data_IF_518997896080
#
_entry.id   IF_518997896080
#
_cell.length_a   1.000
_cell.length_b   1.000
_cell.length_c   1.000
_cell.angle_alpha   90.00
_cell.angle_beta   90.00
_cell.angle_gamma   90.00
#
_symmetry.space_group_name_H-M   'P 1'
#
loop_
_entity.id
_entity.type
_entity.pdbx_description
1 polymer ?
#
# COMPACT_ATOMS: atom_id res chain seq x y z
N UNK A 1 -82.09 19.02 -49.63
CA UNK A 1 -81.04 20.28 -48.96
C UNK A 1 -80.28 19.68 -48.11
N UNK A 2 -79.25 18.85 -47.90
CA UNK A 2 -78.78 18.43 -46.82
C UNK A 2 -77.33 19.55 -46.67
N UNK A 3 -76.75 19.89 -45.19
CA UNK A 3 -75.63 20.44 -44.98
C UNK A 3 -74.67 19.66 -44.94
N UNK A 4 -73.26 19.40 -45.20
CA UNK A 4 -72.00 18.80 -45.07
C UNK A 4 -71.73 19.22 -43.58
N UNK A 5 -71.34 18.11 -42.62
CA UNK A 5 -71.03 18.29 -41.14
C UNK A 5 -69.40 18.25 -41.39
N UNK A 6 -69.25 19.78 -40.74
CA UNK A 6 -67.93 20.33 -40.63
C UNK A 6 -66.71 19.28 -39.54
N UNK A 7 -66.24 18.34 -40.27
CA UNK A 7 -65.34 17.06 -39.16
C UNK A 7 -64.36 18.51 -38.26
N UNK A 8 -64.48 18.56 -37.23
CA UNK A 8 -63.17 19.31 -36.16
C UNK A 8 -62.33 18.15 -35.74
N UNK A 9 -61.25 18.97 -36.91
CA UNK A 9 -59.60 17.96 -36.08
C UNK A 9 -59.67 18.09 -34.85
N UNK A 10 -59.40 16.88 -34.01
CA UNK A 10 -58.52 17.07 -32.76
C UNK A 10 -57.18 17.43 -32.96
N UNK A 11 -56.65 18.66 -31.53
CA UNK A 11 -55.30 18.90 -31.58
C UNK A 11 -54.36 17.85 -31.25
N UNK A 12 -53.49 17.96 -32.35
CA UNK A 12 -52.71 16.17 -32.15
C UNK A 12 -51.94 16.83 -30.73
N UNK A 13 -52.09 15.95 -30.02
CA UNK A 13 -52.01 15.64 -28.60
C UNK A 13 -50.09 15.37 -29.01
N UNK A 14 -49.51 16.53 -28.42
CA UNK A 14 -48.03 16.28 -28.19
C UNK A 14 -47.82 15.09 -26.96
N UNK A 15 -47.66 14.13 -27.10
CA UNK A 15 -47.49 13.13 -25.94
C UNK A 15 -46.14 13.65 -26.05
N UNK A 16 -45.60 14.30 -25.20
CA UNK A 16 -44.47 14.45 -25.32
C UNK A 16 -43.72 13.15 -24.11
N UNK A 17 -43.64 11.74 -24.67
CA UNK A 17 -42.79 10.77 -24.28
C UNK A 17 -41.52 10.84 -23.45
N UNK A 18 -41.22 11.76 -22.27
CA UNK A 18 -40.38 12.01 -21.42
C UNK A 18 -39.91 10.67 -20.75
N UNK A 19 -39.14 10.54 -21.75
CA UNK A 19 -38.12 9.27 -21.34
C UNK A 19 -37.76 9.45 -20.07
N UNK A 20 -37.93 8.74 -18.71
CA UNK A 20 -37.94 9.14 -17.74
C UNK A 20 -36.34 7.95 -17.47
N UNK A 21 -35.37 8.39 -17.32
CA UNK A 21 -34.53 8.02 -16.32
C UNK A 21 -34.96 6.63 -15.40
N UNK A 22 -34.12 5.67 -15.59
CA UNK A 22 -34.32 4.58 -14.77
C UNK A 22 -34.16 4.99 -13.25
N UNK A 23 -34.59 5.53 -12.18
CA UNK A 23 -34.11 6.22 -11.24
C UNK A 23 -33.08 5.14 -10.42
N UNK A 24 -33.96 4.10 -10.37
CA UNK A 24 -33.24 3.55 -9.35
C UNK A 24 -31.50 2.86 -9.74
N UNK A 25 -31.50 1.89 -11.04
CA UNK A 25 -30.39 1.72 -11.48
C UNK A 25 -29.34 2.76 -11.52
N UNK A 26 -30.06 4.37 -11.91
CA UNK A 26 -29.05 5.86 -11.56
C UNK A 26 -29.00 6.01 -10.48
N UNK A 27 -29.48 5.96 -9.52
CA UNK A 27 -29.24 5.98 -7.78
C UNK A 27 -27.65 4.82 -7.36
N UNK A 28 -28.06 3.81 -7.64
CA UNK A 28 -27.17 2.37 -7.72
C UNK A 28 -25.78 2.62 -8.32
N UNK A 29 -25.58 2.88 -9.21
CA UNK A 29 -24.26 3.58 -10.46
C UNK A 29 -23.73 4.86 -9.72
N UNK A 30 -24.46 5.88 -9.62
CA UNK A 30 -24.04 6.86 -8.87
C UNK A 30 -23.39 6.83 -7.61
N UNK A 31 -24.39 5.95 -6.40
CA UNK A 31 -23.49 5.85 -5.24
C UNK A 31 -22.02 4.97 -5.74
N UNK A 32 -22.36 3.51 -6.45
CA UNK A 32 -21.24 3.09 -6.60
C UNK A 32 -19.91 3.97 -6.95
N UNK A 33 -20.23 4.95 -8.20
CA UNK A 33 -19.10 5.93 -8.47
C UNK A 33 -18.49 6.42 -7.62
N UNK A 34 -19.53 7.19 -6.65
CA UNK A 34 -19.32 7.95 -5.68
C UNK A 34 -17.98 7.30 -4.86
N UNK A 35 -18.51 6.14 -4.20
CA UNK A 35 -17.92 5.43 -3.63
C UNK A 35 -16.17 4.99 -4.34
N UNK A 36 -16.23 4.75 -5.25
CA UNK A 36 -15.06 4.26 -6.17
C UNK A 36 -14.33 5.84 -6.36
N UNK A 37 -15.07 7.03 -6.23
CA UNK A 37 -14.26 7.94 -5.86
C UNK A 37 -13.82 8.36 -5.14
N UNK A 38 -14.59 8.68 -3.90
CA UNK A 38 -14.28 8.35 -2.11
C UNK A 38 -12.94 7.78 -2.18
N UNK A 39 -12.71 6.29 -2.40
CA UNK A 39 -11.83 5.25 -2.52
C UNK A 39 -10.81 5.90 -3.17
N UNK A 40 -10.53 6.15 -4.37
CA UNK A 40 -9.55 6.67 -5.33
C UNK A 40 -8.69 8.51 -4.05
N UNK A 41 -9.49 9.22 -3.58
CA UNK A 41 -8.68 10.21 -2.80
C UNK A 41 -8.31 9.84 -0.92
N UNK A 42 -8.96 8.65 -0.74
CA UNK A 42 -8.37 7.83 0.42
C UNK A 42 -7.40 7.38 0.22
N UNK A 43 -7.11 6.61 -0.96
CA UNK A 43 -5.76 6.37 -1.63
C UNK A 43 -4.45 7.42 -1.63
N UNK A 44 -4.95 8.35 -2.12
CA UNK A 44 -4.16 9.51 -2.37
C UNK A 44 -3.69 10.03 -1.09
N UNK A 45 -4.86 10.44 -0.03
CA UNK A 45 -4.13 10.61 1.53
C UNK A 45 -3.35 10.00 2.04
N UNK A 46 -3.81 8.43 2.25
CA UNK A 46 -2.61 7.34 2.40
C UNK A 46 -1.35 7.45 1.75
N UNK A 47 -1.34 8.33 0.22
CA UNK A 47 0.21 8.05 -0.34
C UNK A 47 0.97 9.37 0.54
N UNK A 48 0.02 10.68 0.78
CA UNK A 48 0.71 11.93 1.42
C UNK A 48 1.41 11.02 2.64
N UNK A 49 0.20 10.39 3.74
CA UNK A 49 1.21 10.06 4.89
C UNK A 49 2.09 9.09 5.31
N UNK A 50 2.04 8.22 4.21
CA UNK A 50 3.44 7.18 4.20
C UNK A 50 4.65 7.71 2.96
N UNK A 51 4.06 8.83 2.43
CA UNK A 51 5.57 9.99 2.22
C UNK A 51 6.29 10.36 2.89
N UNK A 52 5.12 10.97 4.05
CA UNK A 52 5.74 12.30 5.39
C UNK A 52 6.65 10.78 6.30
N UNK A 53 6.23 9.83 6.10
CA UNK A 53 6.81 8.51 7.48
C UNK A 53 7.98 8.47 6.37
N UNK A 54 8.37 8.31 5.06
CA UNK A 54 9.72 7.62 4.51
C UNK A 54 10.50 8.69 4.54
N UNK A 55 9.93 9.79 4.43
CA UNK A 55 10.86 11.28 4.52
C UNK A 55 11.35 11.53 5.84
N UNK A 56 10.64 11.08 6.97
CA UNK A 56 11.21 11.13 8.12
C UNK A 56 12.34 10.44 8.45
N UNK A 57 11.93 8.73 7.97
CA UNK A 57 12.66 7.72 8.26
C UNK A 57 14.35 8.09 7.34
N UNK A 58 13.81 8.56 6.36
CA UNK A 58 15.38 9.19 5.58
C UNK A 58 15.92 10.02 5.85
N UNK A 59 15.59 10.87 6.47
CA UNK A 59 16.21 12.36 7.58
C UNK A 59 17.44 11.53 8.41
N UNK A 60 16.42 10.22 9.40
CA UNK A 60 16.87 9.66 10.63
C UNK A 60 18.08 8.95 9.91
N UNK A 61 18.34 8.47 8.90
CA UNK A 61 19.45 8.00 8.42
C UNK A 61 21.08 8.59 7.95
N UNK A 62 20.49 10.16 8.32
CA UNK A 62 21.44 10.58 7.83
C UNK A 62 21.95 11.87 9.09
N UNK A 63 21.61 11.05 10.30
CA UNK A 63 21.64 11.77 11.73
C UNK A 63 22.72 10.78 11.69
N UNK A 64 24.10 10.61 12.50
CA UNK A 64 25.21 10.20 12.70
C UNK A 64 25.61 9.69 14.08
N UNK A 65 24.20 10.69 15.14
CA UNK A 65 24.46 10.11 16.41
C UNK A 65 23.74 9.27 16.84
N UNK A 66 24.25 8.28 17.19
CA UNK A 66 23.51 6.82 17.95
C UNK A 66 22.78 6.75 18.89
N UNK A 67 21.77 6.19 18.92
CA UNK A 67 20.31 6.35 19.57
C UNK A 67 20.61 5.21 20.35
N UNK A 68 20.14 4.91 21.66
CA UNK A 68 19.87 3.16 22.37
C UNK A 68 18.90 2.94 21.17
N UNK A 69 19.18 1.34 21.66
CA UNK A 69 18.37 0.41 21.11
C UNK A 69 16.95 0.36 21.58
N UNK A 70 16.13 0.51 20.61
CA UNK A 70 14.44 0.37 21.28
C UNK A 70 14.38 -1.28 21.87
N UNK A 71 13.59 -0.69 23.60
CA UNK A 71 13.28 -1.89 23.93
C UNK A 71 11.72 -2.00 24.52
N UNK A 72 10.60 -1.25 23.78
CA UNK A 72 9.42 -0.59 24.06
C UNK A 72 9.32 -0.76 22.77
N UNK A 73 7.67 -1.28 22.20
CA UNK A 73 6.96 -0.76 21.33
C UNK A 73 7.11 0.77 20.91
N UNK A 74 7.07 1.69 21.56
CA UNK A 74 6.63 2.98 21.78
C UNK A 74 8.13 3.84 21.10
N UNK A 75 8.89 3.37 21.37
CA UNK A 75 10.58 3.85 20.85
C UNK A 75 11.04 3.54 19.42
N UNK A 76 10.05 2.22 19.18
CA UNK A 76 10.58 1.99 17.60
C UNK A 76 10.87 2.93 16.43
N UNK A 77 9.38 3.84 16.69
CA UNK A 77 9.42 4.55 15.04
C UNK A 77 10.89 5.45 15.19
N UNK A 78 11.27 5.86 15.99
CA UNK A 78 11.87 6.83 16.66
C UNK A 78 13.70 6.50 16.82
N UNK A 79 13.77 5.13 16.63
CA UNK A 79 14.89 4.31 16.87
C UNK A 79 15.23 4.12 15.07
N UNK A 80 14.22 3.87 14.00
CA UNK A 80 14.41 3.27 13.20
C UNK A 80 15.51 3.92 12.20
N UNK A 81 16.35 2.91 11.40
CA UNK A 81 17.08 3.80 10.34
C UNK A 81 18.28 4.81 10.99
N UNK A 82 18.52 4.47 12.57
CA UNK A 82 19.22 5.34 13.35
C UNK A 82 20.42 3.91 13.69
N UNK A 83 21.87 5.03 13.47
CA UNK A 83 22.86 3.70 14.50
C UNK A 83 22.78 3.87 16.12
N UNK A 84 23.04 2.47 16.42
CA UNK A 84 22.51 1.87 17.47
C UNK A 84 24.08 0.80 17.97
N UNK A 85 23.68 0.49 19.11
CA UNK A 85 24.56 -1.05 19.67
C UNK A 85 23.56 -1.49 20.80
N UNK A 86 24.36 -2.63 20.96
CA UNK A 86 24.06 -3.94 21.90
C UNK A 86 25.04 -4.54 21.82
N UNK A 87 24.62 -5.36 23.60
CA UNK A 87 26.30 -6.45 24.08
C UNK A 87 24.76 -7.64 23.72
N UNK A 88 25.20 -8.38 22.89
CA UNK A 88 24.35 -9.55 23.34
C UNK A 88 25.12 -10.07 24.16
N UNK A 89 24.53 -10.90 25.22
CA UNK A 89 25.34 -11.44 26.69
C UNK A 89 25.21 -12.72 26.51
N UNK A 90 24.06 -13.24 25.71
CA UNK A 90 23.46 -14.81 25.23
C UNK A 90 23.02 -14.82 24.64
N UNK A 91 23.32 -15.84 23.45
CA UNK A 91 22.58 -16.04 22.07
C UNK A 91 21.50 -17.04 22.71
N UNK A 92 20.18 -16.62 22.32
CA UNK A 92 19.18 -17.41 22.93
C UNK A 92 18.71 -18.65 21.35
N UNK A 93 18.99 -18.10 20.64
CA UNK A 93 18.61 -19.06 19.16
C UNK A 93 19.38 -18.13 18.19
N UNK A 94 19.27 -19.06 16.85
CA UNK A 94 20.17 -18.61 15.60
C UNK A 94 19.20 -19.38 14.66
N UNK A 95 18.85 -18.28 14.17
CA UNK A 95 18.19 -18.80 12.16
C UNK A 95 18.45 -18.18 11.56
N UNK A 96 18.34 -18.21 10.16
CA UNK A 96 18.72 -17.54 8.85
C UNK A 96 17.24 -17.50 8.32
N UNK A 97 17.33 -16.41 7.51
CA UNK A 97 16.41 -15.94 6.44
C UNK A 97 16.91 -15.70 5.32
N UNK A 98 16.29 -15.07 4.18
CA UNK A 98 16.75 -14.84 2.78
C UNK A 98 16.87 -13.07 3.34
N UNK A 99 18.08 -12.84 2.52
CA UNK A 99 18.74 -11.30 2.72
C UNK A 99 19.69 -11.17 1.65
N UNK A 100 20.30 -10.06 1.53
CA UNK A 100 21.12 -9.52 0.68
C UNK A 100 22.60 -8.86 1.41
N UNK A 101 23.77 -8.77 0.87
CA UNK A 101 24.74 -8.01 1.20
C UNK A 101 24.64 -6.30 0.58
N UNK A 102 25.51 -5.69 1.19
CA UNK A 102 25.69 -4.71 0.80
C UNK A 102 25.88 -4.15 -0.55
N UNK A 103 26.27 -5.28 -1.61
CA UNK A 103 26.47 -5.18 -3.19
C UNK A 103 25.40 -5.58 -3.93
N UNK A 104 24.37 -5.90 -2.82
CA UNK A 104 23.14 -6.48 -3.82
C UNK A 104 22.80 -7.90 -3.92
N UNK A 105 24.26 -8.49 -3.49
CA UNK A 105 24.13 -10.33 -3.63
C UNK A 105 22.79 -10.67 -2.92
N UNK A 106 21.78 -11.73 -3.39
CA UNK A 106 20.91 -12.34 -2.97
C UNK A 106 21.96 -13.60 -2.07
N UNK A 107 21.11 -14.39 -1.25
CA UNK A 107 21.96 -15.30 -0.16
C UNK A 107 21.13 -15.38 1.33
N UNK A 108 21.95 -15.13 2.34
CA UNK A 108 21.46 -15.50 3.55
C UNK A 108 22.10 -14.52 4.75
N UNK A 109 20.61 -13.96 5.14
CA UNK A 109 21.04 -13.02 6.45
C UNK A 109 21.05 -14.44 7.66
N UNK A 110 21.95 -14.25 8.99
CA UNK A 110 22.31 -14.95 9.78
C UNK A 110 21.65 -13.85 10.90
N UNK A 111 20.84 -14.59 11.42
CA UNK A 111 19.87 -13.60 12.68
C UNK A 111 20.04 -14.86 13.92
N UNK A 112 20.31 -13.59 14.95
CA UNK A 112 20.21 -14.19 16.26
C UNK A 112 19.41 -13.32 17.35
N UNK A 113 18.44 -14.15 18.18
CA UNK A 113 17.93 -13.64 19.45
C UNK A 113 18.98 -13.36 20.73
N UNK A 114 19.06 -12.50 20.73
CA UNK A 114 20.11 -11.94 21.74
C UNK A 114 18.84 -11.70 23.17
N UNK A 115 19.66 -12.41 24.42
CA UNK A 115 19.63 -11.47 25.43
C UNK A 115 20.31 -10.31 26.06
N UNK A 116 20.05 -8.77 25.71
CA UNK A 116 20.90 -8.28 25.97
C UNK A 116 21.66 -7.63 27.44
N UNK A 117 22.90 -7.21 27.71
CA UNK A 117 23.55 -6.56 28.36
C UNK A 117 22.54 -6.02 29.06
N UNK A 118 22.46 -5.28 30.34
CA UNK A 118 21.05 -4.67 30.90
C UNK A 118 19.37 -5.19 31.08
N UNK A 119 19.55 -5.95 30.35
CA UNK A 119 18.19 -6.77 30.32
C UNK A 119 17.14 -6.88 28.72
N UNK A 120 16.26 -7.38 28.87
CA UNK A 120 15.42 -7.31 27.52
C UNK A 120 16.22 -8.33 26.36
N UNK A 121 15.23 -7.90 25.29
CA UNK A 121 15.84 -9.38 24.21
C UNK A 121 15.75 -8.21 22.79
N UNK A 122 16.99 -8.59 21.91
CA UNK A 122 16.99 -8.14 20.40
C UNK A 122 17.25 -9.52 20.00
N UNK A 123 16.51 -9.37 18.66
CA UNK A 123 17.10 -9.60 17.51
C UNK A 123 18.23 -9.09 16.69
N UNK A 124 19.68 -9.68 16.31
CA UNK A 124 20.27 -9.22 15.55
C UNK A 124 20.58 -9.93 14.41
N UNK A 125 20.78 -9.08 12.95
CA UNK A 125 21.04 -9.63 11.76
C UNK A 125 22.68 -9.63 11.68
N UNK A 126 23.67 -10.54 12.26
CA UNK A 126 24.93 -10.53 12.58
C UNK A 126 26.01 -10.35 11.43
N UNK A 127 25.41 -11.11 9.86
CA UNK A 127 25.78 -10.80 9.15
C UNK A 127 25.43 -11.88 7.94
N UNK A 128 26.30 -11.98 6.96
CA UNK A 128 25.86 -12.36 5.38
C UNK A 128 26.21 -13.42 4.81
N UNK A 129 25.53 -14.78 4.30
CA UNK A 129 26.65 -16.06 3.99
C UNK A 129 26.02 -15.67 2.34
N UNK A 130 26.42 -16.62 1.09
CA UNK A 130 25.93 -17.09 0.32
C UNK A 130 25.56 -18.28 0.10
N UNK A 131 26.01 -19.06 1.52
CA UNK A 131 25.10 -20.20 1.48
C UNK A 131 24.66 -20.69 2.63
N UNK A 132 23.21 -21.48 2.34
CA UNK A 132 21.84 -21.71 3.80
C UNK A 132 22.51 -22.78 4.67
N UNK A 133 23.68 -21.86 5.66
CA UNK A 133 24.27 -22.67 6.40
C UNK A 133 24.04 -21.62 7.81
N UNK A 134 23.67 -22.05 8.90
CA UNK A 134 24.00 -21.43 10.39
C UNK A 134 25.26 -21.58 10.41
N UNK A 135 25.77 -20.14 10.73
CA UNK A 135 27.11 -19.68 11.28
C UNK A 135 26.99 -19.79 12.50
N UNK A 136 27.60 -20.54 13.43
CA UNK A 136 27.80 -19.80 15.06
C UNK A 136 28.43 -18.61 15.54
N UNK A 137 27.69 -17.88 16.21
CA UNK A 137 27.85 -16.80 16.67
C UNK A 137 27.58 -16.94 18.32
N UNK A 138 28.75 -16.69 18.91
CA UNK A 138 28.57 -16.62 20.06
C UNK A 138 28.34 -15.15 21.43
N UNK A 139 27.40 -14.24 20.48
CA UNK A 139 27.31 -12.95 20.98
C UNK A 139 28.27 -11.89 21.10
N UNK A 140 28.44 -10.88 21.94
CA UNK A 140 29.25 -9.55 22.09
C UNK A 140 28.67 -8.74 21.77
N UNK A 141 29.69 -7.23 21.98
CA UNK A 141 29.28 -6.15 21.37
C UNK A 141 28.90 -6.20 19.93
N UNK A 142 27.88 -5.31 19.38
CA UNK A 142 27.53 -5.51 18.12
C UNK A 142 27.15 -3.85 17.72
N UNK A 143 27.23 -3.05 16.69
CA UNK A 143 27.02 -1.66 16.19
C UNK A 143 26.18 -1.98 14.91
N UNK A 144 25.53 -1.09 14.69
CA UNK A 144 24.73 -1.17 13.50
C UNK A 144 23.93 -0.14 13.17
N UNK A 145 22.47 -0.40 12.40
CA UNK A 145 21.51 0.15 11.80
C UNK A 145 19.99 -0.63 13.01
N UNK A 146 19.44 0.18 13.50
CA UNK A 146 17.54 -0.20 13.85
C UNK A 146 17.42 -0.59 12.11
N UNK A 147 16.58 -1.59 12.43
CA UNK A 147 15.82 -2.28 11.03
C UNK A 147 14.61 -2.89 11.83
N UNK A 148 13.01 -2.50 10.91
CA UNK A 148 12.04 -2.70 10.99
C UNK A 148 11.94 -4.94 10.69
N UNK A 149 11.45 -5.32 12.39
CA UNK A 149 11.30 -6.79 12.40
C UNK A 149 9.61 -7.10 12.59
N UNK A 150 8.81 -7.07 11.98
CA UNK A 150 7.44 -7.11 12.23
C UNK A 150 6.91 -5.83 13.27
N UNK A 151 6.73 -6.24 14.46
CA UNK A 151 6.29 -5.70 14.95
C UNK A 151 7.40 -5.22 16.53
N UNK A 152 8.47 -5.73 16.10
CA UNK A 152 9.64 -5.31 16.88
C UNK A 152 10.83 -4.64 16.02
N UNK A 153 11.63 -4.56 16.74
CA UNK A 153 13.01 -3.75 15.58
C UNK A 153 13.93 -4.90 16.11
N UNK A 154 14.84 -4.79 15.04
CA UNK A 154 16.33 -5.84 14.92
C UNK A 154 17.77 -4.65 14.35
N UNK A 155 18.60 -5.08 14.86
CA UNK A 155 19.75 -4.58 14.61
C UNK A 155 20.90 -5.33 13.52
N UNK A 156 20.98 -4.30 12.67
CA UNK A 156 21.82 -5.55 11.47
C UNK A 156 23.12 -4.41 11.56
N UNK A 157 24.01 -5.78 12.05
CA UNK A 157 24.97 -5.22 12.09
C UNK A 157 25.84 -4.90 11.44
N UNK A 158 26.74 -3.72 11.49
CA UNK A 158 27.92 -2.42 10.52
C UNK A 158 28.79 -2.33 11.66
N UNK A 159 29.88 -2.77 11.21
CA UNK A 159 30.10 -4.14 10.39
C UNK A 159 29.24 -5.02 11.00
N UNK A 160 29.46 -6.27 10.22
CA UNK A 160 29.20 -7.66 10.29
C UNK A 160 30.20 -8.53 11.02
N UNK A 161 29.27 -9.28 12.52
CA UNK A 161 30.00 -9.84 13.57
C UNK A 161 30.51 -11.23 12.72
N UNK A 162 31.09 -12.09 13.47
CA UNK A 162 31.64 -13.64 13.44
C UNK A 162 31.81 -13.61 12.00
N UNK A 163 32.50 -12.55 11.54
CA UNK A 163 33.92 -12.81 10.25
C UNK A 163 33.14 -13.02 8.81
N UNK A 164 31.82 -12.18 8.86
CA UNK A 164 30.93 -12.71 7.85
C UNK A 164 30.55 -11.24 6.98
N UNK A 165 30.37 -11.29 5.74
CA UNK A 165 30.19 -10.32 4.76
C UNK A 165 28.80 -9.55 5.74
N UNK A 166 29.14 -7.94 5.50
CA UNK A 166 27.84 -6.78 5.79
C UNK A 166 26.83 -7.34 4.66
N UNK A 167 25.38 -7.07 5.82
CA UNK A 167 24.10 -7.11 5.04
C UNK A 167 24.09 -6.09 4.51
N UNK A 168 23.17 -5.79 3.43
CA UNK A 168 22.58 -4.16 2.95
C UNK A 168 21.87 -3.92 4.56
N UNK A 169 22.08 -2.26 4.11
CA UNK A 169 21.22 -1.75 5.34
C UNK A 169 20.00 -1.79 5.52
N UNK A 170 18.74 -1.69 6.44
CA UNK A 170 18.06 -1.25 6.44
C UNK A 170 17.50 0.11 5.00
N UNK A 171 16.82 0.30 4.55
CA UNK A 171 16.62 1.41 3.40
C UNK A 171 15.04 1.76 3.48
N UNK A 172 14.74 3.02 3.85
CA UNK A 172 13.32 3.29 4.05
C UNK A 172 12.58 3.25 2.82
N UNK A 173 13.63 3.56 1.62
CA UNK A 173 13.41 3.31 0.16
C UNK A 173 12.78 1.56 -0.24
N UNK A 174 12.68 0.59 0.47
CA UNK A 174 12.16 -0.57 0.12
C UNK A 174 11.17 -0.83 0.58
N UNK A 175 10.91 0.09 1.56
CA UNK A 175 9.27 -0.03 1.80
C UNK A 175 8.35 0.33 0.50
N UNK A 176 7.52 -0.50 0.12
CA UNK A 176 6.59 -0.41 -0.99
C UNK A 176 5.21 0.87 -0.59
N UNK A 177 5.07 1.86 -1.76
CA UNK A 177 4.40 3.18 -1.83
C UNK A 177 3.67 2.79 -2.85
N UNK A 178 2.33 1.66 -3.11
CA UNK A 178 1.45 1.93 -4.04
C UNK A 178 0.49 2.87 -4.26
N UNK A 179 -0.08 3.33 -3.26
CA UNK A 179 -1.13 4.41 -2.70
C UNK A 179 -1.70 4.71 -4.28
N UNK A 180 -0.40 5.35 -5.15
CA UNK A 180 -0.97 6.28 -6.66
C UNK A 180 -1.45 5.33 -7.83
N UNK A 181 -0.89 4.41 -7.63
CA UNK A 181 -1.25 2.65 -8.29
C UNK A 181 -2.84 2.81 -8.12
N UNK A 182 -3.12 2.35 -7.05
CA UNK A 182 -4.32 1.93 -6.54
C UNK A 182 -5.76 3.61 -6.74
N UNK A 183 -4.95 4.46 -6.06
CA UNK A 183 -6.25 5.59 -6.88
C UNK A 183 -6.16 5.81 -8.25
N UNK A 184 -5.30 5.61 -9.08
CA UNK A 184 -5.30 5.34 -10.66
C UNK A 184 -6.25 4.42 -10.71
N UNK A 185 -6.58 3.68 -10.48
CA UNK A 185 -7.40 2.30 -10.20
C UNK A 185 -8.68 2.62 -10.23
N UNK A 186 -9.13 2.62 -8.68
CA UNK A 186 -10.61 3.48 -8.57
C UNK A 186 -10.83 4.66 -9.04
N UNK A 187 -10.30 5.46 -9.63
CA UNK A 187 -11.18 7.01 -10.77
C UNK A 187 -11.17 6.13 -12.08
N UNK A 188 -10.56 5.07 -12.59
CA UNK A 188 -10.18 4.50 -13.75
C UNK A 188 -11.39 3.52 -13.79
N UNK A 189 -12.08 2.56 -12.85
CA UNK A 189 -13.22 1.79 -12.57
C UNK A 189 -14.23 2.99 -12.68
N UNK A 190 -14.29 4.30 -12.07
CA UNK A 190 -15.55 5.77 -12.01
C UNK A 190 -15.75 5.77 -12.86
N UNK A 191 -14.82 6.11 -13.80
CA UNK A 191 -14.99 6.90 -15.44
C UNK A 191 -15.55 5.66 -16.09
N UNK A 192 -14.76 4.41 -16.26
CA UNK A 192 -15.24 3.16 -16.91
C UNK A 192 -17.07 2.86 -16.86
N UNK A 193 -17.36 2.84 -15.05
CA UNK A 193 -18.96 2.70 -14.91
C UNK A 193 -19.69 3.68 -15.81
N UNK A 194 -19.14 5.28 -15.24
CA UNK A 194 -19.71 5.69 -15.83
C UNK A 194 -20.17 5.70 -17.28
N UNK A 195 -18.88 5.91 -17.93
CA UNK A 195 -19.13 6.18 -19.78
C UNK A 195 -20.17 4.69 -19.99
N UNK A 196 -19.78 3.39 -19.24
CA UNK A 196 -21.01 2.21 -19.80
C UNK A 196 -22.71 2.74 -19.51
N UNK A 197 -22.46 3.61 -17.78
CA UNK A 197 -23.65 3.95 -18.16
C UNK A 197 -24.45 4.76 -18.76
N UNK A 198 -23.74 6.02 -19.42
CA UNK A 198 -24.06 6.72 -20.48
C UNK A 198 -24.63 6.21 -21.55
N UNK A 199 -23.50 5.18 -22.30
CA UNK A 199 -23.92 4.18 -23.22
C UNK A 199 -25.11 3.26 -23.38
N UNK A 200 -25.56 2.97 -22.11
CA UNK A 200 -26.77 2.13 -22.15
C UNK A 200 -27.46 2.99 -21.74
N UNK A 201 -27.70 4.55 -21.36
CA UNK A 201 -28.56 5.04 -21.78
C UNK A 201 -29.40 5.60 -22.93
N UNK A 202 -27.97 5.76 -23.42
CA UNK A 202 -28.19 6.97 -24.98
C UNK A 202 -28.85 5.34 -25.74
N UNK A 203 -28.29 3.87 -25.74
CA UNK A 203 -29.04 2.90 -26.37
C UNK A 203 -30.77 2.81 -25.91
N UNK A 204 -31.00 3.18 -24.87
CA UNK A 204 -32.08 3.17 -24.73
C UNK A 204 -33.01 4.14 -25.00
N UNK A 205 -32.65 5.17 -25.16
CA UNK A 205 -33.13 5.89 -26.15
C UNK A 205 -33.13 5.77 -27.70
N UNK A 206 -32.73 5.47 -28.43
CA UNK A 206 -32.61 5.02 -29.20
C UNK A 206 -33.77 3.59 -29.86
N UNK A 207 -33.79 2.52 -29.34
CA UNK A 207 -34.13 1.32 -29.43
C UNK A 207 -36.04 1.16 -29.03
N UNK A 208 -36.11 2.86 -28.48
CA UNK A 208 -37.77 3.03 -28.17
C UNK A 208 -38.76 3.37 -29.66
N UNK A 209 -37.91 4.01 -30.82
CA UNK A 209 -38.42 4.67 -32.37
C UNK A 209 -38.58 2.99 -33.13
N UNK A 210 -38.60 2.00 -32.97
CA UNK A 210 -38.43 1.37 -34.07
C UNK A 210 -40.04 0.31 -33.71
N UNK A 211 -40.75 0.29 -32.54
CA UNK A 211 -41.46 -0.86 -32.61
C UNK A 211 -42.82 0.01 -32.86
N UNK A 212 -43.16 0.94 -33.44
CA UNK A 212 -44.58 1.46 -33.49
C UNK A 212 -44.94 1.69 -35.11
N UNK A 213 -44.19 0.79 -36.23
CA UNK A 213 -44.66 0.81 -37.39
C UNK A 213 -45.21 -0.56 -37.89
N UNK A 214 -45.30 -1.85 -37.39
CA UNK A 214 -46.54 -2.78 -37.51
C UNK A 214 -47.48 -3.55 -36.87
N UNK A 215 -48.79 -2.39 -37.35
CA UNK A 215 -50.13 -2.68 -36.98
C UNK A 215 -50.74 -1.67 -37.74
#
# INVERSE_FOLDING_TARGET
MGQPGIAVAAPFGLEFMANRLPVIPTIFVGAAIAVMIALGFWQLARMDEKEAMLSRFAQAQTLDEPVAFPRKAEDIDDALYRRSSVTCAEVLSQRTTPGHNEAGRTGIAQMARCRLDGGGEAEVAFGWTATPQVVEWRGGAVQGVVGPAGTEARLVADPAAGGLESLARPDPADIPNNHLAYAGQWFFFALTALVIYILALRRRTHGGGTRARDD
#
